data_IF_499540979274
#
_entry.id   IF_499540979274
#
_cell.length_a   1.000
_cell.length_b   1.000
_cell.length_c   1.000
_cell.angle_alpha   90.00
_cell.angle_beta   90.00
_cell.angle_gamma   90.00
#
_symmetry.space_group_name_H-M   'P 1'
#
loop_
_entity.id
_entity.type
_entity.pdbx_description
1 polymer ?
#
# COMPACT_ATOMS: atom_id res chain seq x y z
N UNK A 1 27.40 3.32 -24.92
CA UNK A 1 25.84 3.41 -24.10
C UNK A 1 24.99 3.30 -24.47
N UNK A 2 24.00 2.71 -25.21
CA UNK A 2 22.78 3.49 -25.95
C UNK A 2 21.74 3.97 -25.36
N UNK A 3 20.90 4.69 -26.46
CA UNK A 3 19.76 5.36 -26.18
C UNK A 3 18.82 4.21 -25.18
N UNK A 4 18.85 3.03 -26.01
CA UNK A 4 17.74 1.88 -25.75
C UNK A 4 17.73 1.19 -24.14
N UNK A 5 19.56 1.71 -23.73
CA UNK A 5 19.62 1.43 -22.41
C UNK A 5 19.16 2.66 -20.91
N UNK A 6 19.33 3.48 -21.66
CA UNK A 6 18.40 4.80 -20.80
C UNK A 6 17.11 4.91 -20.65
N UNK A 7 16.19 4.37 -22.22
CA UNK A 7 14.93 4.07 -21.78
C UNK A 7 14.38 2.89 -21.43
N UNK A 8 14.92 1.78 -21.19
CA UNK A 8 15.06 0.58 -20.44
C UNK A 8 15.02 1.21 -18.48
N UNK A 9 15.95 1.80 -18.36
CA UNK A 9 16.53 2.76 -17.03
C UNK A 9 15.27 3.25 -16.67
N UNK A 10 15.00 4.23 -17.75
CA UNK A 10 13.60 5.32 -17.11
C UNK A 10 12.15 4.11 -16.78
N UNK A 11 12.00 3.19 -17.61
CA UNK A 11 10.68 2.63 -17.42
C UNK A 11 10.60 1.88 -16.36
N UNK A 12 12.16 1.32 -15.61
CA UNK A 12 12.08 0.78 -14.13
C UNK A 12 11.58 1.64 -13.67
N UNK A 13 12.33 2.79 -13.44
CA UNK A 13 12.34 3.75 -12.26
C UNK A 13 10.78 4.39 -12.34
N UNK A 14 10.38 4.32 -13.65
CA UNK A 14 8.43 5.22 -13.79
C UNK A 14 7.87 3.89 -12.89
N UNK A 15 7.61 2.73 -13.04
CA UNK A 15 6.83 1.87 -13.17
C UNK A 15 6.72 1.49 -11.13
N UNK A 16 8.17 1.39 -11.00
CA UNK A 16 8.49 1.05 -9.43
C UNK A 16 7.53 2.43 -8.64
N UNK A 17 7.48 3.49 -9.36
CA UNK A 17 7.21 4.97 -8.22
C UNK A 17 5.88 4.67 -8.62
N UNK A 18 5.06 4.21 -9.15
CA UNK A 18 3.71 4.54 -9.23
C UNK A 18 3.08 3.15 -7.87
N UNK A 19 3.80 2.38 -7.56
CA UNK A 19 4.08 1.73 -6.40
C UNK A 19 4.20 2.56 -5.17
N UNK A 20 5.18 3.14 -4.74
CA UNK A 20 5.12 3.71 -3.83
C UNK A 20 5.04 5.02 -3.41
N UNK A 21 4.46 5.45 -4.37
CA UNK A 21 3.16 6.49 -3.55
C UNK A 21 2.29 6.53 -2.49
N UNK A 22 2.20 5.48 -2.22
CA UNK A 22 1.09 4.78 -1.18
C UNK A 22 1.30 4.58 0.35
N UNK A 23 2.87 4.75 0.25
CA UNK A 23 3.29 4.79 1.24
C UNK A 23 3.69 5.93 2.16
N UNK A 24 3.44 6.91 1.82
CA UNK A 24 3.33 8.09 1.99
C UNK A 24 2.84 9.28 2.69
N UNK A 25 1.41 8.26 2.45
CA UNK A 25 0.13 9.18 3.18
C UNK A 25 0.15 8.64 4.81
N UNK A 26 1.07 9.57 5.34
CA UNK A 26 1.03 9.32 7.32
C UNK A 26 -0.41 8.84 7.46
N UNK A 27 -0.88 7.91 7.29
CA UNK A 27 -1.95 7.98 8.04
C UNK A 27 -1.98 7.84 9.55
N UNK A 28 -3.06 8.89 10.19
CA UNK A 28 -2.88 8.94 11.20
C UNK A 28 -3.57 7.74 12.01
N UNK A 29 -3.49 7.94 13.43
CA UNK A 29 -3.97 6.68 14.47
C UNK A 29 -5.14 6.24 14.08
N UNK A 30 -5.98 7.35 13.84
CA UNK A 30 -7.88 7.51 13.91
C UNK A 30 -7.81 6.57 13.03
N UNK A 31 -7.42 7.20 11.32
CA UNK A 31 -7.55 6.54 10.81
C UNK A 31 -7.48 4.99 10.29
N UNK A 32 -6.11 4.57 10.99
CA UNK A 32 -5.70 3.39 11.09
C UNK A 32 -6.70 2.30 11.98
N UNK A 33 -7.04 3.29 12.84
CA UNK A 33 -8.25 2.28 13.76
C UNK A 33 -9.87 2.03 13.31
N UNK A 34 -10.24 3.51 12.15
CA UNK A 34 -11.59 3.02 11.43
C UNK A 34 -10.93 2.15 10.27
N UNK A 35 -10.16 2.02 9.71
CA UNK A 35 -9.89 0.61 8.58
C UNK A 35 -9.85 -0.02 8.89
N UNK A 36 -9.16 -0.75 10.51
CA UNK A 36 -8.86 -2.02 11.23
C UNK A 36 -10.80 -1.99 11.65
N UNK A 37 -10.96 -1.12 12.29
CA UNK A 37 -12.71 -1.55 13.07
C UNK A 37 -13.68 -2.16 11.56
N UNK A 38 -13.30 -1.35 10.41
CA UNK A 38 -14.12 -1.67 9.03
C UNK A 38 -14.23 -2.79 9.21
N UNK A 39 -12.79 -3.72 9.15
CA UNK A 39 -12.39 -5.53 9.18
C UNK A 39 -12.86 -6.08 9.79
N UNK A 40 -12.96 -5.77 11.06
CA UNK A 40 -14.26 -6.12 12.32
C UNK A 40 -15.36 -6.38 11.82
N UNK A 41 -16.31 -5.31 11.25
CA UNK A 41 -17.55 -5.01 11.53
C UNK A 41 -18.09 -5.55 10.43
N UNK A 42 -17.08 -5.76 8.93
CA UNK A 42 -17.85 -6.94 8.06
C UNK A 42 -16.86 -8.06 7.82
N UNK A 43 -16.00 -8.42 8.82
CA UNK A 43 -15.62 -9.61 9.11
C UNK A 43 -14.62 -10.08 7.72
N UNK A 44 -13.57 -8.80 6.96
CA UNK A 44 -12.77 -8.88 6.23
C UNK A 44 -11.74 -9.93 6.14
N UNK A 45 -10.81 -10.82 5.60
CA UNK A 45 -9.33 -11.05 5.53
C UNK A 45 -8.43 -9.59 5.28
N UNK A 46 -7.48 -9.78 5.70
CA UNK A 46 -6.42 -8.92 5.37
C UNK A 46 -6.46 -8.49 3.86
N UNK A 47 -6.51 -9.41 2.80
CA UNK A 47 -6.34 -9.29 1.09
C UNK A 47 -7.94 -8.51 0.79
N UNK A 48 -8.54 -8.92 1.71
CA UNK A 48 -9.95 -8.44 1.00
C UNK A 48 -10.09 -6.84 1.69
N UNK A 49 -9.57 -6.19 3.13
CA UNK A 49 -9.58 -5.12 3.14
C UNK A 49 -8.40 -4.46 2.49
N UNK A 50 -7.26 -4.87 2.47
CA UNK A 50 -6.30 -4.65 1.13
C UNK A 50 -6.83 -4.08 -0.02
N UNK A 51 -8.03 -4.88 -0.55
CA UNK A 51 -8.14 -4.55 -1.99
C UNK A 51 -8.82 -3.54 -1.76
N UNK A 52 -9.84 -3.86 -0.84
CA UNK A 52 -10.92 -2.03 -0.56
C UNK A 52 -10.56 -0.71 -0.28
N UNK A 53 -9.05 -0.71 0.27
CA UNK A 53 -8.75 0.34 0.47
C UNK A 53 -7.14 0.44 -0.70
N UNK A 54 -7.19 -0.13 -1.31
CA UNK A 54 -6.02 -0.19 -2.14
C UNK A 54 -4.54 0.00 -1.57
N UNK A 55 -5.07 -0.76 -0.18
CA UNK A 55 -3.18 -1.11 0.52
C UNK A 55 -2.44 -1.77 0.40
N UNK A 56 -1.58 -2.71 0.94
CA UNK A 56 -1.25 -3.75 0.63
C UNK A 56 -1.51 -4.97 2.07
N UNK A 57 -1.44 -5.95 1.75
CA UNK A 57 -1.97 -6.97 3.17
C UNK A 57 -1.08 -6.66 4.19
N UNK A 58 0.42 -6.65 3.59
CA UNK A 58 1.34 -6.30 4.97
C UNK A 58 1.61 -5.10 5.52
N UNK A 59 0.73 -3.97 4.76
CA UNK A 59 0.42 -2.71 5.77
C UNK A 59 -0.17 -3.05 7.12
N UNK A 60 -1.24 -3.87 6.31
CA UNK A 60 -2.85 -4.49 7.41
C UNK A 60 -1.86 -5.31 8.79
N UNK A 61 -1.28 -5.89 8.42
CA UNK A 61 -0.44 -6.59 9.18
C UNK A 61 0.50 -6.13 9.85
N UNK A 62 0.94 -4.99 9.81
CA UNK A 62 2.17 -4.35 9.90
C UNK A 62 1.18 -3.33 11.58
N UNK A 63 -0.11 -3.00 10.79
CA UNK A 63 -0.89 -2.38 11.68
C UNK A 63 -1.70 -2.90 13.02
N UNK A 64 -2.10 -3.75 12.75
CA UNK A 64 -2.62 -5.18 13.14
C UNK A 64 -1.48 -5.26 15.07
N UNK A 65 -0.25 -5.57 14.48
CA UNK A 65 1.25 -5.06 15.16
C UNK A 65 1.49 -4.19 15.73
N UNK A 66 1.58 -3.02 15.65
CA UNK A 66 2.03 -1.66 16.80
C UNK A 66 0.43 -1.34 17.00
N UNK A 67 -0.42 -1.64 16.69
CA UNK A 67 -1.87 -1.14 17.25
C UNK A 67 -2.94 -2.25 17.22
#
# INVERSE_FOLDING_TARGET
MSLSDILKVNNIIFYDRLSENQKFKSYDKQTIFEILDYQKRYKLSNSQLARHFKLSRNTIAKWKRIF
#
